data_IF_148467997405
#
_entry.id   IF_148467997405
#
_cell.length_a   1.000
_cell.length_b   1.000
_cell.length_c   1.000
_cell.angle_alpha   90.00
_cell.angle_beta   90.00
_cell.angle_gamma   90.00
#
_symmetry.space_group_name_H-M   'P 1'
#
loop_
_entity.id
_entity.type
_entity.pdbx_description
1 polymer ?
#
# COMPACT_ATOMS: atom_id res chain seq x y z
N UNK A 1 -7.69 -9.59 -25.41
CA UNK A 1 -6.72 -8.90 -24.17
C UNK A 1 -7.48 -9.62 -22.35
N UNK A 2 -6.70 -10.04 -21.68
CA UNK A 2 -7.07 -10.70 -20.04
C UNK A 2 -7.16 -9.49 -19.34
N UNK A 3 -7.74 -9.15 -18.98
CA UNK A 3 -8.87 -8.01 -17.95
C UNK A 3 -7.83 -8.46 -16.55
N UNK A 4 -7.00 -7.32 -16.01
CA UNK A 4 -6.13 -7.62 -14.56
C UNK A 4 -7.10 -8.11 -13.31
N UNK A 5 -6.06 -8.59 -12.75
CA UNK A 5 -6.86 -8.38 -11.43
C UNK A 5 -7.02 -7.52 -10.57
N UNK A 6 -8.51 -7.10 -9.98
CA UNK A 6 -8.53 -6.34 -9.11
C UNK A 6 -8.37 -6.02 -7.83
N UNK A 7 -8.66 -7.75 -7.53
CA UNK A 7 -7.91 -8.17 -5.89
C UNK A 7 -7.04 -8.99 -5.70
N UNK A 8 -6.66 -9.00 -5.00
CA UNK A 8 -6.17 -10.32 -4.36
C UNK A 8 -6.71 -11.39 -3.32
N UNK A 9 -6.41 -12.79 -3.55
CA UNK A 9 -6.88 -13.67 -3.15
C UNK A 9 -6.19 -14.66 -2.61
N UNK A 10 -5.83 -14.27 -1.17
CA UNK A 10 -5.46 -15.30 -0.19
C UNK A 10 -4.93 -16.36 -0.31
N UNK A 11 -4.47 -17.50 -0.36
CA UNK A 11 -4.15 -18.93 -1.04
C UNK A 11 -3.56 -19.73 0.19
N UNK A 12 -2.86 -19.03 1.46
CA UNK A 12 -2.08 -19.64 2.20
C UNK A 12 -1.09 -19.27 2.44
N UNK A 13 -0.05 -20.54 2.69
CA UNK A 13 1.39 -20.41 3.19
C UNK A 13 2.11 -21.37 2.68
N UNK A 14 3.44 -21.21 2.48
CA UNK A 14 4.48 -22.14 2.67
C UNK A 14 5.74 -22.44 2.88
N UNK A 15 6.44 -23.40 3.50
CA UNK A 15 7.44 -23.10 4.33
C UNK A 15 8.60 -22.39 3.03
N UNK A 16 8.26 -22.83 1.41
CA UNK A 16 9.74 -22.73 0.94
C UNK A 16 9.12 -22.24 -0.59
N UNK A 17 9.16 -21.57 -1.69
CA UNK A 17 8.67 -20.85 -2.42
C UNK A 17 8.02 -21.74 -3.47
N UNK A 18 8.07 -22.59 -3.39
CA UNK A 18 8.11 -23.77 -4.64
C UNK A 18 6.26 -24.37 -3.97
N UNK A 19 6.54 -24.61 -2.90
CA UNK A 19 5.42 -25.05 -1.72
C UNK A 19 4.29 -23.47 -2.28
N UNK A 20 4.67 -22.28 -2.00
CA UNK A 20 3.56 -21.34 -1.75
C UNK A 20 3.32 -20.99 -2.86
N UNK A 21 4.02 -21.18 -4.22
CA UNK A 21 3.71 -20.99 -6.20
C UNK A 21 2.79 -22.24 -5.88
N UNK A 22 3.04 -23.18 -6.07
CA UNK A 22 2.02 -24.43 -6.20
C UNK A 22 0.27 -24.15 -5.72
N UNK A 23 0.47 -23.24 -4.38
CA UNK A 23 -0.99 -22.48 -3.87
C UNK A 23 -1.79 -21.39 -5.06
N UNK A 24 -0.60 -21.02 -6.17
CA UNK A 24 -1.67 -19.83 -7.30
C UNK A 24 -1.53 -20.14 -8.33
N UNK A 25 -3.65 -20.69 -8.95
CA UNK A 25 -3.79 -20.59 -10.05
C UNK A 25 -3.97 -20.00 -10.84
N UNK A 26 -4.44 -18.67 -10.82
CA UNK A 26 -5.18 -17.70 -11.21
C UNK A 26 -4.17 -16.22 -10.97
N UNK A 27 -3.96 -15.18 -11.71
CA UNK A 27 -3.80 -13.78 -11.81
C UNK A 27 -4.68 -13.15 -10.49
N UNK A 28 -3.63 -12.71 -9.55
CA UNK A 28 -4.11 -11.83 -8.50
C UNK A 28 -3.63 -12.95 -7.13
N UNK A 29 -3.91 -14.37 -7.41
CA UNK A 29 -3.34 -15.53 -6.17
C UNK A 29 -2.24 -14.84 -5.64
N UNK A 30 -2.23 -15.05 -4.59
CA UNK A 30 -1.00 -14.88 -3.17
C UNK A 30 -1.04 -15.62 -2.22
N UNK A 31 0.33 -16.05 -1.49
CA UNK A 31 1.00 -16.90 -0.58
C UNK A 31 1.88 -16.35 -0.07
N UNK A 32 2.30 -16.52 1.53
CA UNK A 32 3.07 -16.03 1.85
C UNK A 32 4.26 -17.64 2.71
N UNK A 33 5.60 -17.37 2.34
CA UNK A 33 6.86 -17.89 2.41
C UNK A 33 6.91 -17.87 3.80
N UNK A 34 6.96 -18.24 4.34
CA UNK A 34 7.61 -18.37 6.36
C UNK A 34 8.02 -19.58 6.65
N UNK A 35 9.54 -19.19 7.01
CA UNK A 35 9.69 -20.23 7.50
C UNK A 35 10.68 -19.78 8.85
N UNK A 36 10.14 -20.12 10.25
CA UNK A 36 10.25 -19.41 10.94
C UNK A 36 10.14 -17.96 11.39
N UNK A 37 9.90 -17.01 10.23
CA UNK A 37 9.37 -15.81 10.22
C UNK A 37 8.97 -15.87 8.67
N UNK A 38 8.00 -14.30 8.29
CA UNK A 38 8.03 -13.97 7.28
C UNK A 38 9.05 -13.76 6.04
N UNK A 39 9.09 -14.27 4.98
CA UNK A 39 10.27 -14.11 4.22
C UNK A 39 9.81 -13.67 2.70
N UNK A 40 8.96 -13.47 2.22
CA UNK A 40 8.39 -13.23 0.82
C UNK A 40 6.65 -13.42 0.73
N UNK A 41 5.78 -12.34 0.07
CA UNK A 41 4.78 -12.86 -0.51
C UNK A 41 5.06 -13.40 -1.91
N UNK A 42 4.32 -14.75 -2.32
CA UNK A 42 4.13 -14.92 -3.88
C UNK A 42 3.01 -14.56 -4.54
N UNK A 43 3.10 -14.00 -5.27
CA UNK A 43 2.03 -13.49 -6.00
C UNK A 43 2.29 -13.92 -8.06
N UNK A 44 1.14 -14.54 -8.35
CA UNK A 44 0.67 -14.29 -9.30
C UNK A 44 0.40 -13.25 -9.99
N UNK A 45 1.07 -12.92 -10.49
CA UNK A 45 1.25 -11.14 -11.70
C UNK A 45 -0.47 -10.93 -12.25
N UNK A 46 -0.78 -10.10 -11.40
CA UNK A 46 -2.23 -9.76 -11.49
C UNK A 46 -2.49 -9.32 -12.79
N UNK A 47 -1.05 -8.90 -13.83
CA UNK A 47 -1.98 -8.23 -15.32
C UNK A 47 -2.06 -9.10 -16.19
N UNK A 48 -2.05 -10.57 -15.83
CA UNK A 48 -2.79 -11.88 -16.32
C UNK A 48 -1.33 -12.17 -17.19
N UNK A 49 -0.13 -11.77 -17.42
CA UNK A 49 0.88 -12.31 -18.00
C UNK A 49 1.36 -14.14 -18.01
N UNK A 50 1.21 -14.17 -16.33
CA UNK A 50 1.22 -15.48 -16.10
C UNK A 50 2.44 -16.10 -15.21
N UNK A 51 3.36 -14.73 -15.16
CA UNK A 51 4.47 -14.98 -14.48
C UNK A 51 4.21 -14.48 -12.69
N UNK A 52 5.01 -15.53 -11.82
CA UNK A 52 4.64 -15.13 -10.88
C UNK A 52 6.15 -13.76 -10.29
N UNK A 53 5.61 -13.09 -9.41
CA UNK A 53 6.21 -12.06 -8.99
C UNK A 53 6.42 -12.76 -7.15
N UNK A 54 8.15 -12.52 -6.76
CA UNK A 54 8.47 -12.81 -5.22
C UNK A 54 9.04 -11.74 -4.66
N UNK A 55 8.41 -11.31 -4.00
CA UNK A 55 8.15 -9.99 -3.29
C UNK A 55 8.34 -10.11 -1.43
N UNK A 56 10.32 -9.30 -1.85
CA UNK A 56 10.60 -9.40 -0.19
C UNK A 56 9.82 -8.80 1.19
N UNK A 57 9.95 -9.56 2.06
CA UNK A 57 8.90 -9.14 3.28
C UNK A 57 10.06 -9.18 4.50
N UNK A 58 11.63 -9.69 4.07
CA UNK A 58 12.15 -10.13 5.33
C UNK A 58 13.42 -8.57 4.97
N UNK A 59 13.62 -7.63 5.92
CA UNK A 59 14.09 -6.46 5.67
C UNK A 59 15.82 -6.95 5.97
N UNK A 60 16.15 -8.14 6.35
CA UNK A 60 17.54 -8.53 6.88
C UNK A 60 18.28 -9.27 5.53
N UNK A 61 17.19 -9.25 4.29
CA UNK A 61 18.30 -9.70 3.14
C UNK A 61 18.08 -8.43 2.33
N UNK A 62 17.11 -7.37 2.25
CA UNK A 62 17.76 -6.14 1.45
C UNK A 62 16.15 -5.61 1.64
N UNK A 63 16.29 -4.37 0.63
CA UNK A 63 14.89 -3.69 0.75
C UNK A 63 13.58 -4.56 0.74
N UNK A 64 12.94 -4.21 1.12
CA UNK A 64 11.78 -4.94 1.72
C UNK A 64 10.49 -4.26 2.32
N UNK A 65 9.44 -5.21 1.14
CA UNK A 65 8.14 -4.42 1.93
C UNK A 65 7.91 -4.31 3.35
N UNK A 66 6.81 -3.80 3.44
CA UNK A 66 6.13 -3.79 4.66
C UNK A 66 4.83 -4.45 4.30
N UNK A 67 4.63 -5.32 5.20
CA UNK A 67 2.91 -6.37 4.64
C UNK A 67 2.25 -5.27 6.75
N UNK A 68 0.89 -4.82 5.91
CA UNK A 68 0.28 -4.53 6.90
C UNK A 68 -1.37 -5.80 6.71
N UNK A 69 -1.89 -6.29 7.98
CA UNK A 69 -2.95 -7.41 8.13
C UNK A 69 -3.37 -6.74 9.14
N UNK A 70 -4.81 -6.37 8.36
CA UNK A 70 -5.96 -5.68 9.38
C UNK A 70 -7.43 -6.40 8.65
N UNK A 71 -8.25 -7.07 10.03
CA UNK A 71 -9.29 -7.32 9.46
C UNK A 71 -9.08 -8.67 7.97
N UNK A 72 -8.18 -9.28 8.12
CA UNK A 72 -7.52 -10.52 7.63
C UNK A 72 -7.31 -9.75 5.94
N UNK A 73 -7.47 -8.21 5.51
CA UNK A 73 -7.34 -8.30 4.52
C UNK A 73 -5.68 -7.31 4.25
N UNK A 74 -4.78 -7.69 3.26
CA UNK A 74 -3.14 -7.31 3.55
C UNK A 74 -2.83 -6.30 2.54
N UNK A 75 -1.91 -4.92 2.79
CA UNK A 75 -1.40 -4.40 1.97
C UNK A 75 -0.14 -3.98 2.38
N UNK A 76 0.73 -3.55 1.29
CA UNK A 76 1.93 -3.78 1.07
C UNK A 76 2.43 -2.28 0.67
N UNK A 77 3.41 -1.72 1.28
CA UNK A 77 4.28 -0.56 1.46
C UNK A 77 5.52 -0.62 1.11
N UNK A 78 6.61 -0.07 0.24
CA UNK A 78 5.42 1.01 -0.89
C UNK A 78 4.50 0.27 -1.92
N UNK A 79 4.35 0.77 -3.29
CA UNK A 79 4.03 0.39 -4.17
C UNK A 79 4.28 -0.63 -4.63
N UNK A 80 4.17 -1.93 -5.22
CA UNK A 80 5.09 -3.03 -6.25
C UNK A 80 5.04 -2.63 -7.47
N UNK A 81 6.59 -2.41 -7.92
CA UNK A 81 6.80 -1.87 -9.31
C UNK A 81 7.42 -2.82 -9.77
N UNK A 82 7.76 -3.85 -11.17
CA UNK A 82 8.41 -4.34 -11.59
C UNK A 82 9.01 -3.64 -12.84
N UNK A 83 10.85 -4.11 -12.89
CA UNK A 83 10.90 -2.84 -13.81
C UNK A 83 11.12 -3.84 -15.39
N UNK A 84 11.23 -5.15 -14.78
CA UNK A 84 11.59 -6.50 -16.15
C UNK A 84 10.14 -7.26 -16.32
N UNK A 85 10.01 -7.82 -17.56
CA UNK A 85 9.36 -8.63 -18.27
C UNK A 85 7.66 -7.76 -18.50
N UNK A 86 6.36 -7.56 -17.84
CA UNK A 86 5.44 -7.52 -17.96
C UNK A 86 5.63 -5.83 -17.69
N UNK A 87 6.18 -5.32 -16.59
CA UNK A 87 6.25 -3.73 -16.02
C UNK A 87 5.22 -3.69 -15.24
N UNK A 88 4.27 -4.60 -14.53
CA UNK A 88 3.39 -4.13 -13.36
C UNK A 88 3.63 -2.98 -12.24
N UNK A 89 2.90 -2.67 -12.22
CA UNK A 89 2.80 -1.30 -11.28
C UNK A 89 2.04 -1.24 -10.70
N UNK A 90 1.40 -1.21 -9.37
CA UNK A 90 0.02 -0.97 -8.41
C UNK A 90 0.82 -1.39 -7.17
N UNK A 91 -0.24 -0.62 -6.29
CA UNK A 91 -0.87 -0.67 -5.12
C UNK A 91 -1.59 -1.86 -4.53
N UNK A 92 -0.86 -2.63 -3.52
CA UNK A 92 -1.61 -3.42 -2.80
C UNK A 92 -2.46 -2.78 -1.37
N UNK A 93 -3.53 -2.81 -1.28
CA UNK A 93 -4.23 -1.98 -0.32
C UNK A 93 -5.91 -2.96 -0.34
N UNK A 94 -5.42 -3.15 1.55
CA UNK A 94 -6.64 -4.28 1.72
C UNK A 94 -7.15 -4.55 0.87
N UNK A 95 -6.83 -5.83 0.24
CA UNK A 95 -6.90 -6.59 -0.45
C UNK A 95 -6.99 -6.33 -1.98
N UNK A 96 -7.07 -4.75 -2.37
CA UNK A 96 -7.21 -3.84 -3.22
C UNK A 96 -6.20 -4.01 -4.08
N UNK A 97 -5.94 -4.07 -5.70
CA UNK A 97 -4.82 -3.96 -6.65
C UNK A 97 -5.09 -2.45 -7.28
N UNK A 98 -4.65 -1.63 -6.87
CA UNK A 98 -4.84 -0.27 -7.41
C UNK A 98 -4.09 -0.26 -8.47
N UNK A 99 -3.92 -0.14 -9.76
CA UNK A 99 -2.97 0.05 -11.08
C UNK A 99 -2.44 1.31 -10.61
N UNK A 100 -1.24 1.48 -11.60
CA UNK A 100 -0.51 2.92 -11.34
C UNK A 100 -0.07 2.99 -13.18
N UNK A 101 0.00 3.56 -13.88
CA UNK A 101 0.52 3.64 -15.24
C UNK A 101 -0.51 2.94 -16.39
N UNK A 102 -0.86 1.88 -16.09
CA UNK A 102 -2.02 1.04 -16.76
C UNK A 102 -3.14 0.80 -15.80
N UNK A 103 -4.11 0.42 -16.89
CA UNK A 103 -5.55 0.02 -16.17
C UNK A 103 -6.14 0.44 -15.24
N UNK A 104 -6.17 1.98 -15.27
CA UNK A 104 -6.39 2.89 -13.91
C UNK A 104 -7.97 3.17 -14.33
N UNK A 105 -8.38 2.67 -15.13
CA UNK A 105 -10.03 3.46 -15.59
C UNK A 105 -11.02 2.71 -14.59
N UNK A 106 -10.84 1.39 -13.88
CA UNK A 106 -11.73 0.27 -13.33
C UNK A 106 -10.75 0.76 -11.71
N UNK A 107 -9.66 1.42 -11.16
CA UNK A 107 -9.34 1.49 -10.15
C UNK A 107 -10.38 1.81 -8.83
N UNK A 108 -10.73 0.75 -8.09
CA UNK A 108 -11.49 1.04 -7.18
C UNK A 108 -10.63 1.02 -5.49
N UNK A 109 -10.09 2.65 -5.06
CA UNK A 109 -9.65 2.20 -3.75
C UNK A 109 -10.75 1.82 -2.37
N UNK A 110 -10.07 1.03 -1.99
CA UNK A 110 -11.23 1.14 -0.20
C UNK A 110 -11.30 1.73 0.33
N UNK A 111 -12.79 2.31 1.02
CA UNK A 111 -12.93 2.95 1.93
C UNK A 111 -11.80 2.64 3.43
N UNK A 112 -11.76 3.73 3.80
CA UNK A 112 -11.92 4.17 5.61
C UNK A 112 -12.72 4.56 6.12
N UNK A 113 -12.22 4.80 7.39
CA UNK A 113 -13.85 5.22 8.12
C UNK A 113 -12.76 6.83 8.31
N UNK A 114 -14.27 7.12 8.23
CA UNK A 114 -13.87 8.84 8.61
C UNK A 114 -13.73 9.18 10.16
N UNK A 115 -13.81 8.61 10.77
CA UNK A 115 -12.98 9.15 11.98
C UNK A 115 -11.37 9.50 11.71
N UNK A 116 -10.95 8.53 10.76
CA UNK A 116 -9.33 8.79 10.41
C UNK A 116 -8.94 10.17 10.25
N UNK A 117 -10.19 10.73 9.38
CA UNK A 117 -9.71 12.41 9.43
C UNK A 117 -9.44 12.84 10.65
N UNK A 118 -9.83 12.78 11.36
CA UNK A 118 -9.94 13.56 13.14
C UNK A 118 -8.55 13.06 13.68
N UNK A 119 -8.05 11.84 13.56
CA UNK A 119 -6.69 11.39 13.93
C UNK A 119 -5.62 11.59 13.27
N UNK A 120 -5.80 11.35 11.98
CA UNK A 120 -5.07 12.16 11.26
C UNK A 120 -4.33 13.37 11.08
N UNK A 121 -5.39 14.53 11.11
CA UNK A 121 -5.41 16.03 11.69
C UNK A 121 -5.10 16.57 13.19
N UNK A 122 -5.25 15.66 13.91
CA UNK A 122 -4.69 15.59 15.43
C UNK A 122 -3.13 15.15 15.52
N UNK A 123 -2.33 14.14 15.08
CA UNK A 123 -1.20 13.66 14.79
C UNK A 123 -0.18 14.67 13.73
N UNK A 124 -0.90 15.79 13.14
CA UNK A 124 -0.07 16.75 12.33
C UNK A 124 0.29 17.74 13.38
N UNK A 125 1.47 18.72 13.15
CA UNK A 125 2.52 19.62 13.51
C UNK A 125 1.97 20.76 12.55
N UNK A 126 1.53 21.78 13.24
CA UNK A 126 1.72 22.74 12.46
C UNK A 126 2.91 23.34 11.69
N UNK A 127 4.17 23.59 12.40
CA UNK A 127 5.05 23.99 12.66
C UNK A 127 6.12 22.75 11.86
N UNK A 128 5.67 21.05 12.01
CA UNK A 128 7.16 20.21 11.73
C UNK A 128 6.33 19.51 10.41
N UNK A 129 7.01 19.38 9.49
CA UNK A 129 6.50 18.71 8.54
C UNK A 129 6.48 16.92 8.44
N UNK A 130 5.90 16.25 8.47
CA UNK A 130 6.00 14.99 8.57
C UNK A 130 4.93 13.98 7.37
N UNK A 131 5.76 12.78 6.92
CA UNK A 131 5.55 11.80 6.26
C UNK A 131 4.08 11.34 6.43
N UNK A 132 3.55 10.29 5.02
CA UNK A 132 2.20 9.67 5.39
C UNK A 132 3.04 8.44 6.46
N UNK A 133 4.30 8.14 6.32
CA UNK A 133 5.12 7.06 6.92
C UNK A 133 4.86 7.09 8.36
N UNK A 134 5.19 8.28 9.01
CA UNK A 134 5.46 8.58 10.14
C UNK A 134 4.13 9.07 10.79
N UNK A 135 3.18 9.54 10.37
CA UNK A 135 1.71 9.60 11.01
C UNK A 135 1.34 8.55 11.13
N UNK A 136 1.14 7.78 10.09
CA UNK A 136 0.62 6.30 10.06
C UNK A 136 0.97 5.12 11.52
N UNK A 137 2.27 5.37 11.50
CA UNK A 137 3.03 4.79 12.58
C UNK A 137 2.47 5.17 14.10
N UNK A 138 2.28 6.46 14.12
CA UNK A 138 2.18 7.21 15.28
C UNK A 138 0.74 7.02 15.86
N UNK A 139 -0.11 6.34 14.62
CA UNK A 139 -1.94 6.20 14.82
C UNK A 139 -2.11 5.12 14.87
N UNK A 140 -1.38 3.95 14.52
CA UNK A 140 -1.23 3.04 14.46
C UNK A 140 -2.63 2.19 13.18
N UNK A 141 -2.28 3.14 12.09
CA UNK A 141 -3.17 2.61 10.96
C UNK A 141 -2.13 2.67 9.68
N UNK A 142 -2.61 1.80 9.08
CA UNK A 142 -2.74 1.66 7.16
C UNK A 142 -1.63 2.98 6.51
N UNK A 143 -0.75 2.82 6.17
CA UNK A 143 -0.11 4.05 5.54
C UNK A 143 -1.08 4.48 3.88
N UNK A 144 -1.64 3.86 3.38
CA UNK A 144 -2.00 3.95 2.43
C UNK A 144 -3.44 4.85 2.72
N UNK A 145 -4.15 4.33 3.79
CA UNK A 145 -5.39 5.09 4.21
C UNK A 145 -4.72 6.57 4.82
N UNK A 146 -4.16 6.83 5.63
CA UNK A 146 -3.09 7.66 5.92
C UNK A 146 -2.95 8.12 4.55
N UNK A 147 -2.50 8.39 4.09
CA UNK A 147 -1.90 9.02 2.70
C UNK A 147 -3.23 9.33 2.05
N UNK A 148 -4.09 9.02 1.67
CA UNK A 148 -5.43 9.22 1.31
C UNK A 148 -6.31 10.37 1.75
N UNK A 149 -6.36 10.03 3.18
CA UNK A 149 -7.02 11.16 4.00
C UNK A 149 -5.86 12.86 4.04
N UNK A 150 -4.92 12.35 3.99
CA UNK A 150 -3.92 13.89 3.77
C UNK A 150 -4.05 14.57 2.63
N UNK A 151 -3.82 13.90 1.01
CA UNK A 151 -4.11 14.44 0.19
C UNK A 151 -5.62 14.90 0.20
N UNK A 152 -6.35 14.53 0.82
CA UNK A 152 -7.65 14.87 1.02
C UNK A 152 -7.97 16.29 1.98
N UNK A 153 -7.24 16.06 2.97
CA UNK A 153 -6.91 17.12 4.19
C UNK A 153 -6.34 18.41 2.99
N UNK A 154 -5.42 18.32 2.71
CA UNK A 154 -4.82 19.25 1.58
C UNK A 154 -5.69 19.89 0.64
N UNK A 155 -6.05 19.00 -0.37
CA UNK A 155 -7.28 19.69 -1.38
C UNK A 155 -8.42 20.69 -0.48
N UNK A 156 -8.54 20.34 1.10
CA UNK A 156 -9.57 21.21 1.80
C UNK A 156 -8.82 22.27 2.32
N UNK A 157 -7.56 22.15 2.38
CA UNK A 157 -6.96 23.27 3.13
C UNK A 157 -7.04 23.17 4.81
N UNK A 158 -6.83 22.08 5.23
CA UNK A 158 -6.80 21.59 6.68
C UNK A 158 -5.26 21.28 6.41
N UNK A 159 -5.01 20.81 5.75
CA UNK A 159 -3.43 20.46 5.66
C UNK A 159 -2.52 20.83 4.82
N UNK A 160 -1.39 21.22 4.41
CA UNK A 160 0.02 21.74 3.67
C UNK A 160 0.69 20.35 3.12
N UNK A 161 0.79 20.35 1.96
CA UNK A 161 2.07 19.75 1.41
C UNK A 161 2.90 20.73 0.92
N UNK A 162 4.33 19.80 1.41
CA UNK A 162 5.68 20.34 1.01
C UNK A 162 5.97 20.33 -0.19
N UNK A 163 7.09 21.74 -0.92
CA UNK A 163 7.17 22.12 -1.86
C UNK A 163 7.30 21.02 -2.79
N UNK A 164 7.95 21.14 -4.21
CA UNK A 164 8.15 20.20 -5.28
C UNK A 164 9.16 18.79 -5.02
N UNK A 165 9.83 19.11 -4.10
CA UNK A 165 10.97 18.53 -3.58
C UNK A 165 10.61 17.32 -2.32
N UNK A 166 9.77 17.86 -1.72
CA UNK A 166 8.76 17.30 -0.80
C UNK A 166 7.48 16.60 -0.27
N UNK A 167 7.09 17.08 -1.93
CA UNK A 167 5.29 16.48 -1.87
C UNK A 167 5.07 15.64 -0.93
N UNK A 168 5.71 14.73 -0.42
CA UNK A 168 5.05 13.90 0.27
C UNK A 168 5.74 14.04 1.64
N UNK A 169 5.51 15.33 2.05
CA UNK A 169 5.44 15.63 3.62
C UNK A 169 4.30 16.85 3.67
N UNK A 170 3.93 16.72 4.87
CA UNK A 170 2.85 16.96 5.44
C UNK A 170 2.61 17.90 6.60
N UNK A 171 1.87 18.96 6.87
CA UNK A 171 1.20 19.36 7.70
C UNK A 171 0.28 19.86 8.32
N UNK A 172 0.27 20.16 9.61
CA UNK A 172 -1.78 21.03 9.73
C UNK A 172 -1.18 22.57 9.44
N UNK A 173 -2.31 22.95 9.03
CA UNK A 173 -2.42 24.27 8.67
C UNK A 173 -2.92 25.02 9.49
N UNK A 174 -2.60 26.06 10.59
CA UNK A 174 -2.97 26.83 11.47
C UNK A 174 -4.64 27.38 11.32
N UNK A 175 -5.34 27.03 11.94
CA UNK A 175 -6.47 27.70 12.03
C UNK A 175 -6.19 29.47 12.43
N UNK A 176 -6.01 30.17 11.20
CA UNK A 176 -6.38 31.88 11.58
C UNK A 176 -7.36 32.19 12.47
N UNK A 177 -6.85 31.91 13.76
CA UNK A 177 -8.15 32.83 15.02
C UNK A 177 -8.49 33.98 13.83
N UNK A 178 -10.09 34.04 13.56
CA UNK A 178 -10.99 34.82 13.28
C UNK A 178 -10.58 36.21 14.72
N UNK A 179 -10.32 37.18 13.93
CA UNK A 179 -9.91 38.17 15.28
C UNK A 179 -11.06 38.81 14.84
#
# INVERSE_FOLDING_TARGET
MRRPARKLRWRGVGEYRDEAEGLLEQAGDAAAVIRGRLRSLILKCPDGCGETLSINLDPRVGKAWRLDVRCERLSLYPSVWREGGCKSHFILWRDHIVWCGRFEDENEEPAYHPELEALVLEALDPRIFRTSFEVAVEIDEIIWDVDRVLRRLVREGRAEAGGSASRRLFRRVESKARR
#
